data_IF_271905269257
#
_entry.id   IF_271905269257
#
_cell.length_a   1.000
_cell.length_b   1.000
_cell.length_c   1.000
_cell.angle_alpha   90.00
_cell.angle_beta   90.00
_cell.angle_gamma   90.00
#
_symmetry.space_group_name_H-M   'P 1'
#
loop_
_entity.id
_entity.type
_entity.pdbx_description
1 polymer ?
#
# COMPACT_ATOMS: atom_id res chain seq x y z
N UNK A 1 -11.46 29.84 -17.38
CA UNK A 1 -11.22 29.23 -16.86
C UNK A 1 -12.36 27.98 -15.84
N UNK A 2 -11.69 26.79 -16.68
CA UNK A 2 -12.82 25.64 -16.48
C UNK A 2 -12.94 25.94 -14.69
N UNK A 3 -14.14 25.63 -14.37
CA UNK A 3 -14.37 25.27 -12.69
C UNK A 3 -14.53 23.81 -12.57
N UNK A 4 -13.55 23.49 -11.44
CA UNK A 4 -13.75 22.50 -11.03
C UNK A 4 -14.96 21.52 -10.27
N UNK A 5 -15.21 20.59 -10.42
CA UNK A 5 -16.32 19.60 -9.66
C UNK A 5 -15.89 19.13 -8.52
N UNK A 6 -17.07 19.35 -7.62
CA UNK A 6 -16.65 18.63 -5.98
C UNK A 6 -16.14 17.35 -6.23
N UNK A 7 -16.20 16.15 -7.18
CA UNK A 7 -15.82 15.14 -6.98
C UNK A 7 -14.27 15.42 -7.75
N UNK A 8 -13.87 16.09 -8.75
CA UNK A 8 -12.56 16.51 -8.91
C UNK A 8 -11.45 16.73 -7.87
N UNK A 9 -12.28 17.80 -7.06
CA UNK A 9 -11.47 18.34 -5.66
C UNK A 9 -10.96 17.21 -4.97
N UNK A 10 -12.18 16.76 -4.48
CA UNK A 10 -12.32 15.07 -3.56
C UNK A 10 -11.17 14.01 -3.88
N UNK A 11 -10.99 13.96 -6.00
CA UNK A 11 -10.20 12.96 -6.17
C UNK A 11 -8.64 13.61 -5.67
N UNK A 12 -8.48 15.31 -5.87
CA UNK A 12 -7.23 15.69 -5.58
C UNK A 12 -6.83 15.30 -4.16
N UNK A 13 -7.87 15.39 -3.15
CA UNK A 13 -7.21 15.57 -1.88
C UNK A 13 -7.01 14.42 -1.57
N UNK A 14 -7.89 13.43 -1.97
CA UNK A 14 -7.55 11.65 -1.89
C UNK A 14 -6.28 11.27 -2.61
N UNK A 15 -6.01 11.73 -3.70
CA UNK A 15 -4.85 11.83 -4.33
C UNK A 15 -3.71 11.94 -3.35
N UNK A 16 -3.40 13.14 -2.91
CA UNK A 16 -2.60 13.84 -1.83
C UNK A 16 -2.46 12.80 -0.78
N UNK A 17 -3.75 12.38 -0.32
CA UNK A 17 -3.46 11.66 1.05
C UNK A 17 -2.68 10.41 0.51
N UNK A 18 -3.32 9.64 -0.10
CA UNK A 18 -2.77 8.44 -0.94
C UNK A 18 -1.23 8.31 -0.85
N UNK A 19 -1.16 9.85 -1.62
CA UNK A 19 0.77 9.92 -1.95
C UNK A 19 1.38 9.92 -0.58
N UNK A 20 0.55 10.59 0.34
CA UNK A 20 1.25 10.53 1.86
C UNK A 20 1.56 9.74 2.35
N UNK A 21 0.46 8.35 2.61
CA UNK A 21 0.56 7.43 2.82
C UNK A 21 1.93 6.29 2.52
N UNK A 22 1.99 6.19 0.86
CA UNK A 22 2.56 5.32 0.40
C UNK A 22 3.97 6.11 0.79
N UNK A 23 4.73 7.78 1.03
CA UNK A 23 5.60 8.21 1.39
C UNK A 23 6.66 7.67 2.14
N UNK A 24 5.89 7.09 3.63
CA UNK A 24 6.44 6.88 4.40
C UNK A 24 5.21 6.10 5.62
N UNK A 25 5.72 4.96 6.03
CA UNK A 25 4.91 4.42 7.43
C UNK A 25 4.21 5.15 7.99
N UNK A 26 2.95 5.90 8.18
CA UNK A 26 2.52 6.73 9.35
C UNK A 26 0.86 6.87 9.09
N UNK A 27 -0.04 6.76 9.70
CA UNK A 27 -1.64 6.74 9.96
C UNK A 27 -1.78 8.72 9.14
N UNK A 28 -2.30 8.80 8.03
CA UNK A 28 -2.28 10.11 7.45
C UNK A 28 -4.28 9.92 7.33
N UNK A 29 -4.83 11.23 8.45
CA UNK A 29 -6.02 11.34 8.11
C UNK A 29 -6.21 13.14 7.80
N UNK A 30 -7.49 13.58 7.71
CA UNK A 30 -7.86 14.71 7.67
C UNK A 30 -8.22 15.50 8.70
N UNK A 31 -7.69 15.98 9.29
CA UNK A 31 -8.08 16.97 10.60
C UNK A 31 -9.10 17.85 10.30
N UNK A 32 -9.41 18.58 9.08
CA UNK A 32 -10.24 19.69 8.50
C UNK A 32 -10.23 19.48 7.08
N UNK A 33 -11.52 19.27 6.20
CA UNK A 33 -11.52 19.95 5.35
C UNK A 33 -11.69 21.38 5.01
N UNK A 34 -11.78 21.95 4.28
CA UNK A 34 -12.34 23.18 3.97
C UNK A 34 -12.74 24.02 2.28
N UNK A 35 -13.93 23.56 1.72
CA UNK A 35 -14.62 24.37 0.70
C UNK A 35 -14.96 25.45 0.40
N UNK A 36 -14.31 26.29 -0.33
CA UNK A 36 -14.57 27.56 -0.36
C UNK A 36 -14.76 27.78 -2.03
N UNK A 37 -16.46 27.36 -2.34
CA UNK A 37 -17.04 27.92 -3.64
C UNK A 37 -16.47 29.41 -3.92
N UNK A 38 -15.94 29.86 -5.24
CA UNK A 38 -15.93 31.15 -5.87
C UNK A 38 -17.12 31.79 -6.14
N UNK A 39 -18.30 30.79 -5.81
CA UNK A 39 -19.71 31.13 -6.68
C UNK A 39 -20.48 31.45 -5.83
N UNK A 40 -21.10 32.07 -5.86
CA UNK A 40 -22.39 33.02 -4.74
C UNK A 40 -23.37 31.97 -5.08
N UNK A 41 -23.84 31.06 -5.56
CA UNK A 41 -24.91 30.43 -5.84
C UNK A 41 -24.58 28.93 -4.94
N UNK A 42 -23.16 28.36 -4.88
CA UNK A 42 -23.03 27.09 -4.64
C UNK A 42 -22.29 27.65 -2.63
N UNK A 43 -23.15 27.05 -1.73
CA UNK A 43 -22.78 26.99 -0.27
C UNK A 43 -21.52 26.07 0.09
N UNK A 44 -20.17 26.68 0.42
CA UNK A 44 -19.36 26.01 0.42
C UNK A 44 -19.60 24.91 2.21
N UNK A 45 -18.66 24.50 2.56
CA UNK A 45 -18.39 23.38 3.38
C UNK A 45 -17.23 23.22 4.13
N UNK A 46 -17.39 23.12 5.52
CA UNK A 46 -16.41 22.82 6.42
C UNK A 46 -16.64 21.21 6.75
N UNK A 47 -15.60 20.35 7.07
CA UNK A 47 -15.61 19.13 8.02
C UNK A 47 -14.71 19.19 8.86
N UNK A 48 -14.81 18.64 9.74
CA UNK A 48 -13.79 18.87 10.85
C UNK A 48 -13.78 17.51 11.42
N UNK A 49 -12.60 16.26 11.45
CA UNK A 49 -12.54 15.34 12.02
C UNK A 49 -12.42 15.40 13.29
N UNK A 50 -12.90 14.50 14.69
CA UNK A 50 -12.79 14.66 15.89
C UNK A 50 -11.27 13.83 15.95
N UNK A 51 -10.36 13.92 17.34
CA UNK A 51 -9.01 13.57 17.88
C UNK A 51 -8.90 11.63 17.65
N UNK A 52 -8.42 11.21 17.03
CA UNK A 52 -7.94 10.53 16.54
C UNK A 52 -6.58 9.70 16.96
N UNK A 53 -6.62 8.30 18.23
CA UNK A 53 -5.30 7.89 18.45
C UNK A 53 -4.70 7.05 17.33
N UNK A 54 -3.85 7.71 17.12
CA UNK A 54 -3.32 6.99 15.76
C UNK A 54 -1.98 6.00 16.02
N UNK A 55 -1.72 5.23 15.83
CA UNK A 55 -0.89 4.10 15.71
C UNK A 55 0.77 4.77 15.57
N UNK A 56 0.79 4.90 13.87
CA UNK A 56 2.11 5.13 13.60
C UNK A 56 2.03 6.81 13.02
N UNK A 57 2.85 7.66 13.35
CA UNK A 57 3.21 8.58 12.79
C UNK A 57 4.41 9.31 12.60
N UNK A 58 4.47 10.12 11.39
CA UNK A 58 5.85 10.27 10.88
C UNK A 58 5.76 11.91 10.72
N UNK A 59 6.85 12.77 11.28
CA UNK A 59 6.92 14.01 10.48
C UNK A 59 7.92 14.43 9.32
N UNK A 60 6.59 15.21 8.59
CA UNK A 60 7.68 15.89 7.33
C UNK A 60 9.17 16.90 7.91
N UNK A 61 9.82 17.03 6.88
CA UNK A 61 10.80 17.93 7.11
C UNK A 61 10.99 18.80 5.90
N UNK A 62 11.92 20.13 5.62
CA UNK A 62 12.71 20.36 4.43
C UNK A 62 13.39 19.80 3.77
N UNK A 63 13.98 18.69 4.20
CA UNK A 63 14.48 17.34 3.16
C UNK A 63 13.80 16.51 2.55
N UNK A 64 12.57 16.17 3.09
CA UNK A 64 11.78 15.49 2.34
C UNK A 64 10.85 16.12 1.13
N UNK A 65 10.75 17.39 0.66
CA UNK A 65 10.32 18.53 -0.24
C UNK A 65 10.74 17.41 -1.23
N UNK A 66 11.84 17.65 -1.60
CA UNK A 66 12.45 17.55 -3.53
C UNK A 66 11.53 15.85 -3.36
N UNK A 67 11.48 14.78 -2.56
CA UNK A 67 11.06 13.55 -3.00
C UNK A 67 9.89 13.28 -3.06
N UNK A 68 9.18 13.91 -1.73
CA UNK A 68 7.62 13.95 -1.65
C UNK A 68 7.00 14.77 -3.05
N UNK A 69 8.12 15.76 -3.65
CA UNK A 69 7.27 16.46 -4.83
C UNK A 69 7.22 15.70 -6.18
N UNK A 70 8.41 14.74 -6.16
CA UNK A 70 8.95 13.70 -7.30
C UNK A 70 7.79 12.89 -7.40
N UNK A 71 7.53 12.12 -5.86
CA UNK A 71 6.34 11.11 -6.16
C UNK A 71 5.11 11.70 -6.08
N UNK A 72 5.24 12.86 -5.60
CA UNK A 72 3.64 13.46 -5.95
C UNK A 72 3.22 13.86 -7.43
N UNK A 73 3.96 14.71 -7.94
CA UNK A 73 3.95 14.77 -9.35
C UNK A 73 3.99 13.13 -9.99
N UNK A 74 4.53 11.76 -9.88
CA UNK A 74 4.34 10.67 -10.19
C UNK A 74 3.02 10.19 -9.69
N UNK A 75 2.40 10.05 -8.76
CA UNK A 75 1.90 9.51 -8.43
C UNK A 75 0.26 9.63 -8.32
N UNK A 76 0.13 11.29 -8.56
CA UNK A 76 -1.41 11.74 -8.80
C UNK A 76 -1.93 11.83 -9.54
N UNK A 77 -1.62 11.32 -10.93
CA UNK A 77 -2.24 11.53 -12.49
C UNK A 77 -2.92 9.62 -12.14
N UNK A 78 -1.97 8.94 -11.38
CA UNK A 78 -3.08 7.76 -11.21
C UNK A 78 -3.58 7.05 -10.35
N UNK A 79 -3.78 7.63 -9.02
CA UNK A 79 -4.26 7.96 -8.28
C UNK A 79 -5.34 9.09 -8.32
N UNK A 80 -5.22 10.06 -8.89
CA UNK A 80 -6.64 10.61 -9.35
C UNK A 80 -7.53 9.52 -10.63
N UNK A 81 -7.19 8.81 -11.37
CA UNK A 81 -7.84 7.85 -12.10
C UNK A 81 -8.32 6.86 -11.62
N UNK A 82 -8.09 5.92 -10.56
CA UNK A 82 -8.24 5.21 -9.52
C UNK A 82 -9.40 5.73 -8.78
N UNK A 83 -9.15 6.87 -7.72
CA UNK A 83 -10.49 7.77 -7.60
C UNK A 83 -11.63 8.02 -8.07
N UNK A 84 -11.55 7.93 -10.01
CA UNK A 84 -12.59 8.54 -10.50
C UNK A 84 -12.84 6.75 -11.05
N UNK A 85 -12.52 5.89 -10.78
CA UNK A 85 -13.01 4.52 -11.33
C UNK A 85 -13.93 3.57 -10.26
N UNK A 86 -14.99 3.92 -10.72
CA UNK A 86 -16.01 2.35 -9.98
C UNK A 86 -15.96 1.29 -9.82
N UNK A 87 -14.74 0.75 -10.63
CA UNK A 87 -14.20 -0.20 -10.44
C UNK A 87 -13.55 -0.58 -9.57
N UNK A 88 -13.94 -1.74 -8.47
CA UNK A 88 -13.22 -2.48 -7.74
C UNK A 88 -12.38 -3.42 -8.24
N UNK A 89 -10.97 -2.69 -8.16
CA UNK A 89 -9.83 -3.38 -8.87
C UNK A 89 -8.63 -4.01 -7.91
N UNK A 90 -7.74 -5.32 -7.91
CA UNK A 90 -7.05 -5.30 -7.43
C UNK A 90 -6.34 -4.57 -6.14
N UNK A 91 -6.01 -3.13 -7.06
CA UNK A 91 -5.45 -2.17 -6.28
C UNK A 91 -6.18 -1.39 -5.17
N UNK A 92 -7.40 -1.19 -5.66
CA UNK A 92 -8.62 -0.35 -5.35
C UNK A 92 -8.99 -1.69 -3.58
N UNK A 93 -8.84 -2.72 -3.96
CA UNK A 93 -8.66 -3.57 -2.96
C UNK A 93 -7.94 -3.41 -1.60
N UNK A 94 -6.61 -3.76 -2.39
CA UNK A 94 -5.19 -3.95 -1.86
C UNK A 94 -5.46 -1.92 -1.05
N UNK A 95 -4.92 -1.02 -2.05
CA UNK A 95 -5.34 0.22 -0.75
C UNK A 95 -6.51 0.55 0.26
N UNK A 96 -7.41 -0.10 -0.13
CA UNK A 96 -8.44 -0.38 1.24
C UNK A 96 -8.18 -0.87 2.59
N UNK A 97 -7.52 -2.43 2.49
CA UNK A 97 -7.31 -3.50 3.42
C UNK A 97 -5.48 -2.51 4.02
N UNK A 98 -5.04 -1.61 3.13
CA UNK A 98 -3.91 -0.85 3.86
C UNK A 98 -3.94 -0.07 4.97
N UNK A 99 -5.56 0.67 4.19
CA UNK A 99 -5.80 1.83 5.37
C UNK A 99 -6.61 1.14 6.65
N UNK A 100 -7.11 0.56 6.25
CA UNK A 100 -7.85 -0.47 7.71
C UNK A 100 -6.59 -0.54 8.56
N UNK A 101 -5.99 -1.34 7.96
CA UNK A 101 -4.68 -1.81 9.17
C UNK A 101 -4.47 -0.61 9.62
N UNK A 102 -3.91 0.77 8.48
CA UNK A 102 -3.37 1.94 9.52
C UNK A 102 -4.26 2.69 10.55
N UNK A 103 -5.48 2.73 9.66
CA UNK A 103 -6.49 3.70 10.62
C UNK A 103 -7.39 3.24 11.83
N UNK A 104 -7.71 1.79 11.19
CA UNK A 104 -8.99 1.21 12.32
C UNK A 104 -8.98 0.74 13.79
N UNK A 105 -7.46 1.63 14.15
CA UNK A 105 -7.25 1.07 15.78
C UNK A 105 -7.34 -0.54 16.04
N UNK A 106 -7.57 -1.34 15.29
CA UNK A 106 -7.62 -2.80 16.25
C UNK A 106 -6.59 -3.55 16.35
N UNK A 107 -6.75 -4.73 17.02
CA UNK A 107 -5.66 -5.45 17.48
C UNK A 107 -4.65 -5.90 16.68
N UNK A 108 -3.15 -6.28 16.83
CA UNK A 108 -1.89 -6.60 16.05
C UNK A 108 -2.33 -7.58 14.88
N UNK A 109 -2.99 -8.69 15.86
CA UNK A 109 -3.54 -9.60 14.39
C UNK A 109 -4.62 -8.92 13.62
N UNK A 110 -5.60 -7.95 13.69
CA UNK A 110 -6.43 -7.64 12.91
C UNK A 110 -5.34 -6.43 11.85
N UNK A 111 -4.34 -5.92 12.48
CA UNK A 111 -3.75 -4.87 11.94
C UNK A 111 -3.00 -6.21 10.42
N UNK A 112 -2.63 -7.21 11.04
CA UNK A 112 -1.26 -8.29 9.99
C UNK A 112 -2.56 -8.70 9.22
N UNK A 113 -3.79 -8.93 9.78
CA UNK A 113 -4.43 -10.05 9.01
C UNK A 113 -5.03 -8.75 7.63
N UNK A 114 -5.43 -7.78 7.66
CA UNK A 114 -5.18 -6.20 7.07
C UNK A 114 -4.20 -5.95 5.89
N UNK A 115 -2.78 -6.29 6.24
CA UNK A 115 -2.18 -6.26 5.93
C UNK A 115 -1.21 -6.98 4.75
N UNK A 116 -1.91 -8.67 5.55
CA UNK A 116 -1.54 -10.04 4.81
C UNK A 116 -2.53 -9.87 3.28
N UNK A 117 -4.23 -9.51 3.45
CA UNK A 117 -4.82 -9.11 2.89
C UNK A 117 -4.81 -8.07 1.77
N UNK A 118 -4.02 -7.31 1.93
CA UNK A 118 -3.36 -6.16 0.90
C UNK A 118 -2.76 -7.06 -0.08
N UNK A 119 -1.20 -7.63 0.48
CA UNK A 119 -0.49 -7.91 -0.27
C UNK A 119 -1.29 -9.50 -1.06
N UNK A 120 -2.03 -10.32 -0.54
CA UNK A 120 -2.53 -11.06 -1.45
C UNK A 120 -3.73 -10.64 -2.55
N UNK A 121 -4.43 -9.27 -2.46
CA UNK A 121 -5.46 -8.71 -3.16
C UNK A 121 -3.90 -8.09 -4.53
N UNK A 122 -2.58 -7.60 -3.79
CA UNK A 122 -2.09 -7.58 -5.08
C UNK A 122 -0.77 -8.41 -5.76
N UNK A 123 -0.72 -9.26 -4.74
CA UNK A 123 0.52 -10.38 -5.75
C UNK A 123 0.17 -12.05 -5.54
N UNK A 124 -1.29 -11.98 -5.45
CA UNK A 124 -1.78 -13.21 -5.91
C UNK A 124 -3.14 -13.01 -6.90
N UNK A 125 -2.88 -14.49 -8.17
CA UNK A 125 -4.01 -14.86 -8.83
C UNK A 125 -5.05 -14.94 -8.30
N UNK A 126 -6.04 -14.85 -9.51
CA UNK A 126 -7.68 -14.70 -8.73
C UNK A 126 -8.00 -16.49 -9.15
N UNK A 127 -7.07 -17.02 -9.99
CA UNK A 127 -7.08 -18.36 -9.82
C UNK A 127 -6.11 -19.45 -9.23
N UNK A 128 -5.35 -18.79 -8.16
CA UNK A 128 -4.24 -19.65 -7.06
C UNK A 128 -5.16 -19.83 -5.90
N UNK A 129 -5.13 -20.78 -5.70
CA UNK A 129 -5.73 -21.73 -4.27
C UNK A 129 -4.92 -22.89 -3.56
N UNK A 130 -3.62 -22.68 -3.79
CA UNK A 130 -3.09 -23.70 -2.98
C UNK A 130 -1.45 -23.18 -2.88
N UNK A 131 -0.97 -22.86 -1.62
CA UNK A 131 0.23 -22.82 -1.40
C UNK A 131 0.38 -21.13 -1.29
N UNK A 132 -0.70 -20.64 -1.07
CA UNK A 132 -0.68 -19.16 -0.97
C UNK A 132 0.26 -18.39 -0.03
N UNK A 133 0.55 -19.06 1.27
CA UNK A 133 1.45 -18.49 2.23
C UNK A 133 2.78 -18.33 1.17
N UNK A 134 3.27 -19.50 1.08
CA UNK A 134 4.34 -19.92 0.32
C UNK A 134 4.83 -19.04 -0.93
N UNK A 135 3.90 -19.14 -1.86
CA UNK A 135 3.56 -17.62 -2.99
C UNK A 135 3.85 -16.47 -2.89
N UNK A 136 2.89 -16.35 -1.90
CA UNK A 136 3.08 -14.77 -1.45
C UNK A 136 4.06 -14.25 -1.03
N UNK A 137 4.63 -15.25 0.29
CA UNK A 137 6.42 -15.23 1.09
C UNK A 137 7.62 -14.89 0.29
N UNK A 138 7.48 -15.56 -1.48
CA UNK A 138 8.37 -15.46 -2.40
C UNK A 138 7.99 -14.50 -3.32
N UNK A 139 6.74 -14.09 -3.80
CA UNK A 139 6.34 -12.95 -4.56
C UNK A 139 7.17 -11.06 -3.59
N UNK A 140 6.80 -11.17 -2.32
CA UNK A 140 7.14 -10.37 -1.79
C UNK A 140 8.53 -10.18 -1.00
N UNK A 141 9.27 -11.37 -0.83
CA UNK A 141 10.97 -11.24 -0.72
C UNK A 141 11.48 -11.21 -2.07
N UNK A 142 10.93 -11.87 -3.51
CA UNK A 142 11.67 -11.22 -4.84
C UNK A 142 11.56 -9.73 -4.90
N UNK A 143 10.79 -9.09 -4.50
CA UNK A 143 10.19 -8.07 -5.30
C UNK A 143 11.12 -6.98 -4.15
N UNK A 144 11.16 -7.73 -2.67
CA UNK A 144 11.94 -6.64 -1.84
C UNK A 144 13.60 -7.07 -2.09
N UNK A 145 13.76 -8.09 -2.63
CA UNK A 145 15.02 -8.22 -3.61
C UNK A 145 15.64 -7.63 -4.36
N UNK A 146 14.83 -7.30 -5.50
CA UNK A 146 14.67 -6.40 -6.86
C UNK A 146 15.22 -4.91 -6.83
N UNK A 147 14.40 -4.62 -5.41
CA UNK A 147 14.58 -3.25 -4.96
C UNK A 147 15.41 -2.82 -4.05
N UNK A 148 16.09 -3.79 -3.61
CA UNK A 148 17.51 -3.76 -2.47
C UNK A 148 17.15 -3.05 -1.27
N UNK A 149 15.63 -2.87 -0.71
CA UNK A 149 15.60 -2.59 0.34
C UNK A 149 15.03 -3.39 1.36
N UNK A 150 15.14 -4.60 1.67
CA UNK A 150 15.15 -5.32 2.44
C UNK A 150 15.79 -6.73 2.66
N UNK A 151 16.08 -7.41 3.10
CA UNK A 151 17.04 -8.96 3.37
C UNK A 151 15.74 -9.58 3.03
N UNK A 152 15.76 -10.54 1.94
CA UNK A 152 14.40 -11.17 1.57
C UNK A 152 14.45 -12.31 2.19
N UNK A 153 15.19 -12.60 2.91
CA UNK A 153 15.17 -14.10 3.68
C UNK A 153 14.03 -13.48 5.03
N UNK A 154 14.67 -12.53 5.69
CA UNK A 154 13.92 -11.89 6.86
C UNK A 154 12.27 -11.53 6.26
N UNK A 155 12.10 -10.72 4.81
CA UNK A 155 10.80 -10.38 4.61
C UNK A 155 10.06 -11.84 4.16
N UNK A 156 10.72 -12.86 3.70
CA UNK A 156 10.02 -14.81 3.43
C UNK A 156 9.60 -14.50 5.18
N UNK A 157 10.64 -14.81 5.98
CA UNK A 157 9.78 -15.54 7.02
C UNK A 157 8.80 -14.90 7.97
N UNK A 158 8.71 -13.30 7.64
CA UNK A 158 7.81 -12.47 8.23
C UNK A 158 6.72 -12.47 7.87
N UNK A 159 6.76 -12.98 6.35
CA UNK A 159 5.17 -13.18 5.92
C UNK A 159 4.99 -14.15 5.97
N UNK A 160 5.70 -15.28 5.84
CA UNK A 160 5.30 -16.64 6.89
C UNK A 160 4.48 -16.58 7.85
N UNK A 161 5.44 -16.03 8.85
CA UNK A 161 4.16 -15.54 10.15
C UNK A 161 3.55 -15.39 10.17
N UNK A 162 3.46 -13.57 9.71
CA UNK A 162 2.10 -13.23 9.89
C UNK A 162 0.96 -13.99 9.11
N UNK A 163 0.88 -14.58 7.88
CA UNK A 163 0.55 -15.76 7.44
C UNK A 163 -0.37 -16.53 8.53
N UNK A 164 0.64 -17.15 9.10
CA UNK A 164 -0.15 -17.83 10.87
C UNK A 164 -0.81 -17.28 11.57
N UNK A 165 -0.29 -15.93 11.43
CA UNK A 165 -1.63 -14.94 12.34
C UNK A 165 -2.79 -14.95 11.93
N UNK A 166 -2.87 -14.76 10.68
CA UNK A 166 -3.75 -13.83 10.01
C UNK A 166 -4.54 -15.46 10.06
N UNK A 167 -4.34 -16.75 9.57
CA UNK A 167 -5.23 -18.01 9.67
C UNK A 167 -5.37 -18.02 10.84
N UNK A 168 -4.88 -17.76 12.33
CA UNK A 168 -5.25 -18.50 13.40
C UNK A 168 -6.05 -17.07 13.62
N UNK A 169 -6.55 -16.02 13.53
CA UNK A 169 -7.13 -14.90 14.29
C UNK A 169 -8.33 -15.28 13.01
N UNK A 170 -8.01 -15.24 11.73
CA UNK A 170 -9.79 -15.26 11.15
C UNK A 170 -10.28 -16.76 11.46
N UNK A 171 -9.64 -17.83 12.16
CA UNK A 171 -10.62 -19.08 13.05
C UNK A 171 -10.78 -18.12 14.59
N UNK A 172 -10.84 -17.15 14.74
CA UNK A 172 -11.12 -17.33 16.36
C UNK A 172 -10.29 -17.57 17.25
N UNK A 173 -9.10 -18.23 16.95
CA UNK A 173 -8.10 -17.97 17.72
C UNK A 173 -7.17 -16.86 18.05
N UNK A 174 -6.55 -16.75 19.27
CA UNK A 174 -5.49 -15.64 19.76
C UNK A 174 -4.28 -16.13 19.92
N UNK A 175 -3.22 -15.33 19.38
CA UNK A 175 -1.85 -15.73 19.63
C UNK A 175 -1.38 -15.40 20.69
N UNK A 176 -0.61 -16.39 21.53
CA UNK A 176 -0.45 -16.00 23.40
C UNK A 176 1.26 -16.73 22.84
N UNK A 177 1.80 -16.09 24.43
CA UNK A 177 2.94 -16.51 24.87
C UNK A 177 4.14 -15.31 24.46
N UNK A 178 5.54 -16.12 23.81
CA UNK A 178 6.30 -15.58 22.99
C UNK A 178 6.06 -14.85 21.98
N UNK A 179 4.97 -15.57 20.52
CA UNK A 179 4.92 -14.87 19.62
C UNK A 179 4.02 -13.50 20.10
N UNK A 180 3.23 -13.16 20.86
CA UNK A 180 2.82 -11.70 21.61
C UNK A 180 3.65 -10.84 21.25
N UNK A 181 5.01 -10.79 22.13
CA UNK A 181 5.77 -10.07 21.76
C UNK A 181 6.31 -9.62 20.51
N UNK A 182 6.46 -10.52 19.70
CA UNK A 182 6.82 -10.33 18.22
C UNK A 182 6.23 -9.28 17.45
N UNK A 183 4.41 -9.58 18.03
CA UNK A 183 3.70 -8.89 17.09
C UNK A 183 3.79 -7.60 17.07
N UNK A 184 4.46 -6.59 17.62
CA UNK A 184 4.37 -4.93 17.66
C UNK A 184 5.50 -4.70 16.12
N UNK A 185 6.67 -5.53 16.00
CA UNK A 185 7.42 -5.25 15.24
C UNK A 185 7.24 -6.28 13.83
N UNK A 186 6.46 -6.64 13.87
CA UNK A 186 5.78 -7.94 12.88
C UNK A 186 4.35 -6.78 11.93
N UNK A 187 3.85 -6.34 13.26
CA UNK A 187 2.69 -5.23 11.98
C UNK A 187 3.34 -4.01 11.23
N UNK A 188 5.05 -3.31 12.15
CA UNK A 188 5.59 -2.48 11.08
C UNK A 188 5.84 -2.90 10.38
N UNK A 189 6.58 -4.17 10.13
CA UNK A 189 7.20 -5.06 8.97
C UNK A 189 5.87 -5.45 7.69
N UNK A 190 5.01 -5.74 8.13
CA UNK A 190 3.90 -6.26 7.55
C UNK A 190 3.18 -4.78 6.63
N UNK A 191 3.47 -3.94 7.59
CA UNK A 191 2.72 -2.40 6.68
C UNK A 191 3.73 -1.92 5.69
N UNK A 192 4.79 -2.43 6.18
CA UNK A 192 6.30 -1.39 5.09
C UNK A 192 6.12 -2.65 4.16
N UNK A 193 5.72 -3.66 4.24
CA UNK A 193 6.09 -4.62 2.77
C UNK A 193 4.62 -4.07 1.94
N UNK A 194 3.95 -4.26 2.62
CA UNK A 194 2.38 -4.07 1.77
C UNK A 194 2.56 -2.26 1.61
N UNK A 195 3.06 -1.44 1.96
CA UNK A 195 3.03 0.15 1.65
C UNK A 195 4.32 -0.18 0.04
N UNK A 196 5.19 -0.46 0.39
CA UNK A 196 6.17 -0.71 -1.05
C UNK A 196 5.83 -1.93 -1.97
N UNK A 197 4.67 -2.71 -1.94
CA UNK A 197 4.25 -3.54 -2.67
C UNK A 197 2.92 -2.06 -3.66
N UNK A 198 2.34 -1.49 -2.32
CA UNK A 198 1.01 -0.69 -2.96
C UNK A 198 1.86 0.10 -4.23
N UNK A 199 2.86 0.68 -3.64
CA UNK A 199 3.97 1.90 -4.14
C UNK A 199 4.16 1.52 -5.97
N UNK A 200 4.56 -0.12 -5.65
CA UNK A 200 5.44 -0.67 -6.78
C UNK A 200 4.14 -0.80 -7.53
N UNK A 201 3.16 -1.43 -7.49
CA UNK A 201 1.66 -1.87 -8.05
C UNK A 201 1.15 -0.67 -8.91
N UNK A 202 1.03 0.58 -8.13
CA UNK A 202 0.46 1.81 -8.86
C UNK A 202 1.12 2.27 -9.56
N UNK A 203 2.70 2.46 -10.22
CA UNK A 203 3.90 2.71 -10.64
C UNK A 203 3.46 2.15 -11.69
N UNK A 204 3.29 1.02 -12.05
CA UNK A 204 3.04 -0.18 -12.80
C UNK A 204 1.73 0.22 -13.47
N UNK A 205 0.85 0.58 -12.90
CA UNK A 205 -0.50 0.34 -13.50
C UNK A 205 -0.20 0.81 -15.09
N UNK A 206 -0.97 0.28 -15.94
CA UNK A 206 -0.73 0.66 -17.46
C UNK A 206 0.61 0.09 -18.29
N UNK A 207 2.09 0.13 -17.56
CA UNK A 207 2.94 -0.68 -17.97
C UNK A 207 2.64 -1.91 -18.39
N UNK A 208 2.36 -2.95 -17.29
CA UNK A 208 1.63 -4.30 -17.23
C UNK A 208 0.41 -4.94 -16.39
N UNK A 209 0.12 -5.47 -17.57
CA UNK A 209 -1.24 -6.09 -16.42
C UNK A 209 -0.80 -7.46 -15.40
N UNK A 210 -1.26 -7.03 -14.47
CA UNK A 210 -1.33 -7.83 -13.09
C UNK A 210 -0.83 -9.18 -13.25
N UNK A 211 -1.13 -10.53 -13.68
CA UNK A 211 -0.75 -11.28 -14.37
C UNK A 211 0.34 -11.56 -15.05
N UNK A 212 0.63 -10.55 -15.73
CA UNK A 212 1.83 -10.71 -16.55
C UNK A 212 2.54 -10.29 -15.84
N UNK A 213 2.69 -8.85 -14.85
CA UNK A 213 3.87 -8.73 -13.82
C UNK A 213 4.23 -10.14 -12.73
N UNK A 214 2.85 -11.17 -12.43
CA UNK A 214 3.31 -11.73 -11.77
C UNK A 214 3.66 -13.14 -12.18
N UNK A 215 3.50 -13.55 -13.70
CA UNK A 215 4.46 -14.17 -14.01
C UNK A 215 5.65 -13.70 -14.18
N UNK A 216 6.10 -12.72 -14.60
CA UNK A 216 7.88 -12.41 -14.45
C UNK A 216 8.04 -12.18 -13.06
N UNK A 217 7.31 -12.18 -12.20
CA UNK A 217 8.07 -12.10 -10.97
C UNK A 217 8.46 -13.39 -10.32
N UNK A 218 7.80 -14.81 -11.24
CA UNK A 218 7.80 -16.27 -10.81
C UNK A 218 8.58 -16.52 -11.71
N UNK A 219 9.03 -16.00 -13.17
CA UNK A 219 10.29 -16.40 -13.54
C UNK A 219 11.38 -15.46 -13.27
N UNK A 220 11.59 -14.61 -12.66
CA UNK A 220 13.03 -13.95 -12.34
C UNK A 220 13.37 -14.78 -10.92
N UNK A 221 12.70 -15.48 -10.39
CA UNK A 221 13.32 -16.08 -9.22
C UNK A 221 14.19 -17.68 -9.96
N UNK A 222 13.97 -18.23 -11.22
CA UNK A 222 14.52 -18.94 -11.98
C UNK A 222 15.31 -18.88 -12.96
N UNK A 223 15.31 -17.83 -13.86
CA UNK A 223 15.95 -17.01 -14.53
C UNK A 223 16.78 -16.00 -14.62
N UNK A 224 17.70 -15.92 -14.61
CA UNK A 224 18.75 -14.27 -14.50
C UNK A 224 18.05 -13.31 -15.58
N UNK A 225 18.52 -13.56 -16.60
CA UNK A 225 17.41 -12.73 -18.14
C UNK A 225 16.35 -12.08 -17.77
N UNK A 226 15.54 -13.01 -17.10
CA UNK A 226 14.19 -12.48 -17.36
C UNK A 226 14.13 -11.62 -15.57
N UNK A 227 15.29 -11.73 -14.66
CA UNK A 227 15.59 -10.93 -13.40
C UNK A 227 15.91 -9.67 -13.86
N UNK A 228 16.70 -9.77 -14.61
CA UNK A 228 17.71 -8.21 -15.48
C UNK A 228 16.41 -7.09 -15.97
N UNK A 229 15.57 -8.21 -16.71
CA UNK A 229 14.69 -7.52 -17.31
C UNK A 229 13.44 -7.12 -16.38
N UNK A 230 13.60 -7.62 -15.75
CA UNK A 230 12.52 -7.11 -14.49
C UNK A 230 12.79 -6.18 -13.82
N UNK A 231 13.95 -6.08 -13.10
CA UNK A 231 14.98 -4.95 -12.48
C UNK A 231 15.25 -3.33 -13.36
N UNK A 232 15.39 -3.44 -14.75
CA UNK A 232 15.11 -2.28 -15.97
C UNK A 232 13.90 -2.17 -15.62
N UNK A 233 12.76 -3.12 -15.67
CA UNK A 233 11.18 -2.10 -15.61
C UNK A 233 11.16 -1.37 -14.24
N UNK A 234 11.54 -2.37 -13.19
CA UNK A 234 11.53 -1.70 -11.86
C UNK A 234 11.96 -0.04 -11.89
N UNK A 235 13.15 0.09 -12.61
CA UNK A 235 14.22 0.94 -12.11
C UNK A 235 13.57 2.43 -13.10
N UNK A 236 13.23 2.16 -14.27
CA UNK A 236 12.61 2.92 -15.10
C UNK A 236 11.29 3.33 -15.20
N UNK A 237 10.35 2.57 -14.11
CA UNK A 237 9.18 3.40 -13.51
C UNK A 237 8.45 3.22 -12.32
N UNK A 238 9.47 3.04 -11.31
CA UNK A 238 9.37 2.74 -10.17
C UNK A 238 10.08 4.12 -8.80
N UNK A 239 9.94 4.76 -8.49
CA UNK A 239 10.47 5.92 -7.76
C UNK A 239 9.82 4.88 -6.14
N UNK A 240 11.03 4.30 -5.37
CA UNK A 240 11.12 4.35 -3.88
C UNK A 240 11.42 4.93 -3.33
N UNK A 241 10.52 5.79 -2.02
CA UNK A 241 10.69 6.09 -0.56
C UNK A 241 11.06 5.61 0.51
N UNK A 242 12.03 5.69 1.17
CA UNK A 242 12.34 4.71 2.03
C UNK A 242 11.71 5.60 3.45
#
# INVERSE_FOLDING_TARGET
>A
MLRRTEPEVTADINSFLDTLLLFRLGSIISAKTELRPKSVLITGGKTTSGPQNVRYKYALTSVDVPDLTALFTKLKPLLQQIHRSTNSDAFSIGCRRFKEALLEGGTSEATITSGITCLEALLLGAGERQELKHRLGQRVSALASLLGVYDPLAVYRDISFAYEIRSTFIHGSVVRGEKAKMLSRLCEAVLNYSRLCLLVTVQLRGAIKKDAFLKTLDNSLLDQKQRFQLEQLLRSKVIVTM
#
